data_IF_875634127388
#
_entry.id   IF_875634127388
#
_cell.length_a   1.000
_cell.length_b   1.000
_cell.length_c   1.000
_cell.angle_alpha   90.00
_cell.angle_beta   90.00
_cell.angle_gamma   90.00
#
_symmetry.space_group_name_H-M   'P 1'
#
loop_
_entity.id
_entity.type
_entity.pdbx_description
1 polymer ?
#
# COMPACT_ATOMS: atom_id res chain seq x y z
N UNK A 1 -43.27 -3.83 -5.60
CA UNK A 1 -42.62 -5.11 -4.57
C UNK A 1 -40.95 -4.89 -4.97
N UNK A 2 -40.35 -3.29 -4.91
CA UNK A 2 -39.77 -3.22 -3.60
C UNK A 2 -38.92 -4.48 -2.77
N UNK A 3 -37.90 -4.21 -2.53
CA UNK A 3 -36.69 -3.31 -2.10
C UNK A 3 -35.16 -3.86 -2.36
N UNK A 4 -34.62 -2.67 -2.93
CA UNK A 4 -33.09 -2.24 -2.77
C UNK A 4 -32.33 -3.01 -2.80
N UNK A 5 -30.76 -2.49 -3.34
CA UNK A 5 -29.83 -1.37 -3.59
C UNK A 5 -29.01 -1.52 -2.38
N UNK A 6 -27.67 -1.08 -2.07
CA UNK A 6 -26.87 -0.26 -2.69
C UNK A 6 -25.57 -1.32 -2.89
N UNK A 7 -24.72 -1.14 -4.13
CA UNK A 7 -23.92 0.22 -4.86
C UNK A 7 -22.42 0.69 -3.94
N UNK A 8 -21.47 0.21 -4.25
CA UNK A 8 -20.23 0.98 -4.28
C UNK A 8 -19.63 0.50 -4.95
N UNK A 9 -18.96 0.28 -6.08
CA UNK A 9 -18.34 0.64 -7.27
C UNK A 9 -17.05 1.52 -6.74
N UNK A 10 -15.30 0.89 -7.62
CA UNK A 10 -14.46 1.61 -8.26
C UNK A 10 -13.67 0.47 -8.46
N UNK A 11 -13.01 0.41 -9.62
CA UNK A 11 -13.19 0.32 -10.67
C UNK A 11 -12.56 -0.70 -11.25
N UNK A 12 -13.26 -1.56 -11.80
CA UNK A 12 -12.93 -2.13 -13.84
C UNK A 12 -13.81 -2.55 -14.25
N UNK A 13 -13.60 -1.76 -15.46
CA UNK A 13 -14.63 -1.69 -16.45
C UNK A 13 -14.51 -3.47 -17.11
N UNK A 14 -15.57 -4.24 -17.03
CA UNK A 14 -16.22 -5.24 -18.07
C UNK A 14 -16.39 -4.76 -18.99
N UNK A 15 -15.35 -4.86 -19.89
CA UNK A 15 -16.05 -5.31 -21.68
C UNK A 15 -15.27 -6.26 -22.34
N UNK A 16 -16.53 -7.14 -22.40
CA UNK A 16 -16.66 -8.48 -22.72
C UNK A 16 -16.01 -8.45 -24.36
N UNK A 17 -15.31 -9.79 -24.68
CA UNK A 17 -15.41 -11.17 -25.52
C UNK A 17 -15.40 -11.36 -27.55
N UNK A 18 -15.20 -9.81 -27.61
CA UNK A 18 -15.03 -9.96 -29.32
C UNK A 18 -14.35 -9.79 -30.10
N UNK A 19 -12.89 -9.67 -29.67
CA UNK A 19 -11.58 -9.40 -30.82
C UNK A 19 -10.65 -10.13 -30.48
N UNK A 20 -10.88 -11.73 -31.23
CA UNK A 20 -10.11 -12.78 -31.19
C UNK A 20 -8.42 -12.81 -32.33
N UNK A 21 -8.95 -12.30 -33.02
CA UNK A 21 -7.67 -13.02 -34.04
C UNK A 21 -6.46 -12.32 -34.66
N UNK A 22 -5.79 -10.72 -34.11
CA UNK A 22 -5.07 -10.19 -34.63
C UNK A 22 -3.75 -8.97 -33.85
N UNK A 23 -4.33 -9.08 -32.87
CA UNK A 23 -3.44 -7.65 -32.13
C UNK A 23 -2.75 -8.19 -30.10
N UNK A 24 -3.80 -9.45 -30.20
CA UNK A 24 -3.31 -10.01 -28.98
C UNK A 24 -1.85 -10.53 -28.57
N UNK A 25 -0.64 -10.27 -29.14
CA UNK A 25 0.57 -11.04 -28.82
C UNK A 25 1.24 -9.12 -28.55
N UNK A 26 0.86 -8.23 -28.68
CA UNK A 26 1.71 -7.25 -28.41
C UNK A 26 1.06 -6.25 -27.32
N UNK A 27 -0.40 -6.47 -26.73
CA UNK A 27 -1.18 -6.19 -25.80
C UNK A 27 -0.57 -6.95 -24.96
N UNK A 28 -0.83 -8.07 -24.62
CA UNK A 28 -0.90 -9.49 -23.64
C UNK A 28 0.92 -8.44 -22.80
N UNK A 29 2.04 -8.59 -23.66
CA UNK A 29 2.78 -7.72 -23.00
C UNK A 29 3.30 -6.63 -22.48
N UNK A 30 1.80 -5.64 -22.71
CA UNK A 30 1.93 -4.29 -22.08
C UNK A 30 1.18 -4.58 -20.70
N UNK A 31 -0.07 -4.97 -20.46
CA UNK A 31 -0.38 -5.62 -19.64
C UNK A 31 -0.10 -6.22 -18.22
N UNK A 32 0.99 -7.19 -18.61
CA UNK A 32 1.73 -8.04 -18.19
C UNK A 32 3.09 -7.14 -16.92
N UNK A 33 3.57 -6.29 -17.77
CA UNK A 33 4.93 -5.63 -17.18
C UNK A 33 4.22 -4.48 -16.01
N UNK A 34 2.99 -4.05 -15.88
CA UNK A 34 3.07 -3.13 -15.06
C UNK A 34 2.80 -3.48 -14.04
N UNK A 35 1.73 -5.15 -13.45
CA UNK A 35 1.95 -5.42 -12.65
C UNK A 35 2.91 -6.40 -11.99
N UNK A 36 4.14 -6.69 -12.47
CA UNK A 36 4.90 -7.41 -12.17
C UNK A 36 6.10 -6.17 -11.60
N UNK A 37 6.02 -4.78 -12.16
CA UNK A 37 6.88 -3.81 -11.87
C UNK A 37 6.50 -3.23 -10.49
N UNK A 38 5.06 -3.46 -10.15
CA UNK A 38 4.53 -3.03 -9.15
C UNK A 38 5.00 -4.20 -8.30
N UNK A 39 4.70 -5.37 -7.92
CA UNK A 39 5.08 -6.40 -6.94
C UNK A 39 6.54 -6.70 -6.40
N UNK A 40 7.86 -6.28 -7.74
CA UNK A 40 9.51 -6.15 -6.78
C UNK A 40 9.09 -4.98 -5.95
N UNK A 41 8.61 -3.81 -6.30
CA UNK A 41 9.03 -2.73 -5.45
C UNK A 41 8.52 -2.83 -4.04
N UNK A 42 7.33 -3.82 -4.18
CA UNK A 42 6.20 -4.17 -2.72
C UNK A 42 7.24 -5.19 -1.98
N UNK A 43 8.02 -6.26 -2.70
CA UNK A 43 8.70 -7.05 -1.82
C UNK A 43 9.87 -6.25 -1.13
N UNK A 44 10.57 -5.23 -2.07
CA UNK A 44 11.56 -4.67 -1.62
C UNK A 44 11.25 -4.10 -0.03
N UNK A 45 9.92 -3.12 0.05
CA UNK A 45 9.60 -2.39 0.85
C UNK A 45 9.58 -3.21 2.25
N UNK A 46 8.75 -4.43 1.88
CA UNK A 46 8.19 -4.97 2.67
C UNK A 46 9.53 -6.35 3.61
N UNK A 47 10.68 -6.15 2.54
CA UNK A 47 11.95 -6.55 3.13
C UNK A 47 12.44 -5.44 3.96
N UNK A 48 12.59 -4.68 4.10
CA UNK A 48 12.96 -3.34 4.82
C UNK A 48 11.88 -3.26 6.10
N UNK A 49 10.87 -3.58 5.62
CA UNK A 49 10.01 -3.54 6.79
C UNK A 49 9.83 -4.49 8.17
N UNK A 50 10.03 -5.77 7.34
CA UNK A 50 10.70 -6.68 7.85
C UNK A 50 11.96 -7.07 9.07
N UNK A 51 12.54 -6.10 8.49
CA UNK A 51 13.52 -5.80 9.29
C UNK A 51 13.63 -4.85 10.57
N UNK A 52 12.59 -3.99 10.31
CA UNK A 52 12.34 -3.05 11.23
C UNK A 52 11.72 -3.50 12.44
N UNK A 53 10.32 -4.53 12.03
CA UNK A 53 9.75 -5.52 12.95
C UNK A 53 10.13 -6.08 14.14
N UNK A 54 11.13 -6.79 14.22
CA UNK A 54 11.83 -7.00 15.90
C UNK A 54 12.12 -6.03 16.31
N UNK A 55 12.37 -4.59 16.18
CA UNK A 55 12.83 -4.01 17.10
C UNK A 55 11.12 -2.99 17.65
N UNK A 56 10.04 -3.22 16.76
CA UNK A 56 8.92 -3.05 16.79
C UNK A 56 8.22 -3.68 17.43
N UNK A 57 8.41 -4.90 17.49
CA UNK A 57 7.71 -6.23 18.56
C UNK A 57 8.40 -6.14 20.10
N UNK A 58 9.39 -5.66 20.38
CA UNK A 58 10.12 -4.99 21.43
C UNK A 58 9.99 -3.81 22.20
N UNK A 59 9.05 -2.80 21.15
CA UNK A 59 8.49 -1.91 22.09
C UNK A 59 6.67 -2.14 22.37
N UNK A 60 6.12 -3.56 21.83
CA UNK A 60 5.37 -4.16 21.97
C UNK A 60 3.98 -4.09 20.86
N UNK A 61 4.59 -3.66 19.18
CA UNK A 61 3.91 -2.82 18.55
C UNK A 61 4.26 -3.46 17.25
N UNK A 62 3.58 -2.92 15.99
CA UNK A 62 3.67 -3.86 15.14
C UNK A 62 3.43 -2.70 13.50
N UNK A 63 3.91 -3.17 12.62
CA UNK A 63 3.99 -2.36 11.42
C UNK A 63 3.00 -3.42 9.99
N UNK A 64 2.13 -2.36 9.10
CA UNK A 64 2.16 -3.41 7.93
C UNK A 64 2.01 -2.26 7.14
N UNK A 65 2.57 -2.97 5.94
CA UNK A 65 2.40 -1.81 4.60
C UNK A 65 0.45 -2.25 3.96
N UNK A 66 0.11 -1.15 3.55
CA UNK A 66 -1.05 -0.96 3.19
C UNK A 66 -1.14 -0.53 1.53
N UNK A 67 -0.34 0.69 1.16
CA UNK A 67 -0.36 0.86 0.20
C UNK A 67 0.89 1.83 -0.52
N UNK A 68 1.32 1.93 -1.45
CA UNK A 68 2.77 2.34 -1.65
C UNK A 68 2.29 3.41 -3.44
N UNK A 69 2.02 4.83 -2.89
CA UNK A 69 1.71 5.52 -4.18
C UNK A 69 3.24 5.77 -4.29
N UNK A 70 4.20 5.28 -5.67
CA UNK A 70 5.02 5.83 -6.54
C UNK A 70 5.15 7.61 -6.92
N UNK A 71 3.86 7.59 -7.42
CA UNK A 71 3.60 8.94 -8.09
C UNK A 71 4.02 10.57 -7.29
N UNK A 72 2.95 10.03 -6.16
CA UNK A 72 3.67 11.34 -5.00
C UNK A 72 4.32 10.92 -4.14
N UNK A 73 5.03 9.46 -3.65
CA UNK A 73 6.08 9.52 -3.28
C UNK A 73 5.86 9.06 -1.72
N UNK A 74 4.74 8.49 -1.79
CA UNK A 74 3.80 8.33 -0.22
C UNK A 74 3.58 6.82 -0.15
N UNK A 75 4.17 6.38 1.01
CA UNK A 75 3.73 5.20 1.68
C UNK A 75 2.67 5.24 3.03
N UNK A 76 1.62 4.52 2.57
CA UNK A 76 0.82 4.15 3.86
C UNK A 76 1.01 2.82 4.67
N UNK A 77 1.11 3.09 5.94
CA UNK A 77 1.47 1.85 6.90
C UNK A 77 0.67 1.85 7.62
N UNK A 78 0.38 1.10 8.22
CA UNK A 78 -1.25 0.67 9.63
C UNK A 78 -0.29 0.28 10.77
N UNK A 79 -0.35 0.66 11.46
CA UNK A 79 0.59 0.69 13.06
C UNK A 79 -0.41 -0.27 13.88
N UNK A 80 -0.06 -1.40 14.35
CA UNK A 80 -0.19 -2.17 15.82
C UNK A 80 -0.03 -2.34 16.54
N UNK A 81 -0.92 -3.37 17.44
CA UNK A 81 -0.19 -3.26 18.67
C UNK A 81 -0.44 -1.77 19.45
N UNK A 82 0.53 -1.48 20.61
CA UNK A 82 1.02 -0.80 21.80
C UNK A 82 0.67 0.56 21.21
N UNK A 83 1.28 0.97 19.86
CA UNK A 83 1.59 2.13 19.12
C UNK A 83 0.17 2.71 18.31
N UNK A 84 -0.59 1.94 18.32
CA UNK A 84 -1.73 2.56 17.61
C UNK A 84 -2.64 3.31 18.80
N UNK A 85 -2.56 3.44 19.89
CA UNK A 85 -3.23 3.56 21.42
C UNK A 85 -2.65 4.77 21.72
N UNK A 86 -1.71 5.25 21.65
CA UNK A 86 -0.92 6.41 22.07
C UNK A 86 -0.30 7.71 21.01
N UNK A 87 -0.94 9.03 21.06
CA UNK A 87 -0.66 9.32 19.99
C UNK A 87 0.92 10.19 19.47
N UNK A 88 1.63 9.65 21.05
CA UNK A 88 3.01 10.15 21.41
C UNK A 88 3.82 9.43 20.47
N UNK A 89 3.36 8.07 20.85
CA UNK A 89 4.16 6.77 20.26
C UNK A 89 3.85 6.68 18.73
N UNK A 90 2.81 7.25 17.94
CA UNK A 90 2.40 7.20 16.84
C UNK A 90 3.42 8.23 16.09
N UNK A 91 3.74 9.26 16.97
CA UNK A 91 4.28 10.30 15.74
C UNK A 91 6.04 10.03 15.91
N UNK A 92 6.44 9.46 17.07
CA UNK A 92 8.10 9.37 16.95
C UNK A 92 7.86 7.90 15.72
N UNK A 93 7.32 6.82 16.62
CA UNK A 93 7.16 5.79 15.41
C UNK A 93 7.40 6.29 13.63
N UNK A 94 6.19 6.98 13.10
CA UNK A 94 6.02 7.48 12.05
C UNK A 94 7.14 8.19 12.16
N UNK A 95 7.94 8.94 12.07
CA UNK A 95 8.72 9.67 12.36
C UNK A 95 10.02 8.57 11.78
N UNK A 96 10.61 7.33 12.63
CA UNK A 96 11.78 6.29 12.96
C UNK A 96 11.74 5.94 11.66
N UNK A 97 10.18 5.00 11.35
CA UNK A 97 10.21 4.12 9.88
C UNK A 97 9.92 5.34 8.65
N UNK A 98 9.61 6.78 8.36
CA UNK A 98 9.68 7.56 7.67
C UNK A 98 11.35 7.48 7.15
N UNK A 99 12.20 7.77 8.51
CA UNK A 99 13.84 7.75 8.47
C UNK A 99 14.47 6.52 8.11
N UNK A 100 14.21 5.38 8.18
CA UNK A 100 14.78 4.07 7.61
C UNK A 100 14.34 4.45 5.96
N UNK A 101 13.01 4.51 5.46
CA UNK A 101 12.01 4.36 4.22
C UNK A 101 13.12 5.54 3.37
N UNK A 102 12.68 6.75 3.92
CA UNK A 102 13.75 7.90 3.09
C UNK A 102 15.45 7.71 3.16
N UNK A 103 16.21 6.99 3.76
CA UNK A 103 17.42 6.36 3.60
C UNK A 103 17.53 5.52 2.40
N UNK A 104 16.70 4.35 2.55
CA UNK A 104 16.68 3.47 1.11
C UNK A 104 16.05 3.70 0.08
N UNK A 105 15.38 4.72 0.01
CA UNK A 105 14.64 5.14 -1.12
C UNK A 105 14.34 6.19 -1.00
N UNK A 106 15.45 7.38 -2.15
CA UNK A 106 15.52 8.84 -2.01
C UNK A 106 13.92 9.39 -2.97
N UNK A 107 13.66 8.44 -3.08
CA UNK A 107 11.91 8.93 -4.15
C UNK A 107 10.73 9.17 -2.33
N UNK A 108 10.79 8.40 -1.83
CA UNK A 108 9.81 8.32 -0.45
C UNK A 108 10.29 9.87 -0.43
N UNK A 109 9.04 10.78 -0.17
CA UNK A 109 8.58 11.78 0.42
C UNK A 109 7.69 11.52 1.91
N UNK A 110 6.99 11.15 1.99
CA UNK A 110 5.92 10.83 3.30
C UNK A 110 5.31 9.61 3.57
N UNK A 111 5.83 9.41 4.69
CA UNK A 111 5.35 7.91 5.07
C UNK A 111 3.95 8.53 5.84
N UNK A 112 2.17 7.90 5.35
CA UNK A 112 1.32 8.35 6.52
C UNK A 112 1.04 7.04 7.23
N UNK A 113 0.97 7.44 8.23
CA UNK A 113 0.56 6.07 9.35
C UNK A 113 -1.49 6.21 9.24
N UNK A 114 -2.08 5.12 8.85
CA UNK A 114 -3.51 4.95 8.32
C UNK A 114 -4.02 4.24 9.66
N UNK A 115 -4.81 5.06 10.30
CA UNK A 115 -5.69 4.50 11.31
C UNK A 115 -7.16 3.87 10.68
N UNK A 116 -7.49 2.92 11.06
CA UNK A 116 -8.83 2.33 9.88
C UNK A 116 -10.52 3.25 10.37
N UNK A 117 -10.31 4.14 10.99
CA UNK A 117 -10.92 5.23 10.69
C UNK A 117 -11.33 6.41 9.85
N UNK A 118 -9.97 6.41 9.39
CA UNK A 118 -9.75 7.79 7.96
C UNK A 118 -9.93 7.11 6.61
N UNK A 119 -10.21 6.20 6.52
CA UNK A 119 -10.63 5.61 4.84
C UNK A 119 -11.91 5.43 5.03
N UNK A 120 -13.18 6.33 5.26
CA UNK A 120 -14.24 6.21 5.00
C UNK A 120 -15.06 7.58 5.07
N UNK A 121 -14.05 8.91 4.66
CA UNK A 121 -14.85 9.57 4.40
C UNK A 121 -14.32 10.47 2.97
#
# INVERSE_FOLDING_TARGET
MITRLIHNKSTYPSVDFFVCQNVLFSLILFWEYGERKQKIMYEDIETILNQIRPSLEADGGGIDLVNVDKEQGIIRVKLQGACRGCPMAIMTLKMGVEAVLCEQFPWVREVVAVDEEENLA
#
